data_IF_953714564703
#
_entry.id   IF_953714564703
#
_cell.length_a   1.000
_cell.length_b   1.000
_cell.length_c   1.000
_cell.angle_alpha   90.00
_cell.angle_beta   90.00
_cell.angle_gamma   90.00
#
_symmetry.space_group_name_H-M   'P 1'
#
loop_
_entity.id
_entity.type
_entity.pdbx_description
1 polymer ?
#
# COMPACT_ATOMS: atom_id res chain seq x y z
N UNK A 1 30.94 23.60 -66.90
CA UNK A 1 31.48 23.88 -65.06
C UNK A 1 30.02 23.54 -64.34
N UNK A 2 29.93 22.30 -63.62
CA UNK A 2 28.46 22.45 -62.98
C UNK A 2 29.22 22.42 -61.44
N UNK A 3 28.49 23.78 -60.88
CA UNK A 3 29.12 23.46 -59.46
C UNK A 3 28.26 22.90 -58.40
N UNK A 4 28.35 21.41 -58.16
CA UNK A 4 27.52 20.98 -57.27
C UNK A 4 27.49 21.40 -55.57
N UNK A 5 26.49 21.95 -54.83
CA UNK A 5 26.34 22.02 -53.73
C UNK A 5 25.87 21.16 -52.87
N UNK A 6 26.96 20.95 -52.07
CA UNK A 6 26.75 19.97 -50.96
C UNK A 6 25.97 20.41 -49.58
N UNK A 7 24.42 20.10 -49.57
CA UNK A 7 23.72 20.35 -48.16
C UNK A 7 24.39 19.41 -47.29
N UNK A 8 24.66 19.84 -46.57
CA UNK A 8 25.23 18.88 -45.03
C UNK A 8 23.63 19.14 -44.06
N UNK A 9 23.04 18.17 -44.07
CA UNK A 9 21.53 17.95 -43.26
C UNK A 9 22.59 17.57 -41.45
N UNK A 10 22.19 18.40 -40.98
CA UNK A 10 22.71 18.41 -39.63
C UNK A 10 21.75 17.44 -38.40
N UNK A 11 21.58 16.18 -38.75
CA UNK A 11 20.66 15.75 -37.41
C UNK A 11 20.98 16.50 -36.27
N UNK A 12 20.28 17.06 -35.58
CA UNK A 12 19.87 17.58 -34.40
C UNK A 12 19.54 16.30 -33.58
N UNK A 13 20.00 15.67 -32.84
CA UNK A 13 19.81 14.49 -32.00
C UNK A 13 19.32 14.78 -30.46
N UNK A 14 18.12 14.95 -30.54
CA UNK A 14 17.72 15.80 -29.13
C UNK A 14 17.67 14.80 -27.67
N UNK A 15 18.72 14.86 -26.88
CA UNK A 15 18.53 14.22 -26.20
C UNK A 15 17.65 14.18 -25.24
N UNK A 16 16.84 13.49 -25.19
CA UNK A 16 15.60 13.93 -24.02
C UNK A 16 16.51 13.48 -22.40
N UNK A 17 17.05 14.29 -21.88
CA UNK A 17 17.09 13.96 -20.25
C UNK A 17 15.82 13.75 -19.76
N UNK A 18 15.69 12.56 -19.16
CA UNK A 18 14.74 12.16 -17.85
C UNK A 18 15.26 13.26 -16.46
N UNK A 19 14.32 13.77 -16.30
CA UNK A 19 14.46 14.42 -15.05
C UNK A 19 14.06 13.23 -13.95
N UNK A 20 15.41 13.35 -13.09
CA UNK A 20 15.30 12.03 -11.88
C UNK A 20 14.71 12.78 -11.11
N UNK A 21 13.91 12.90 -10.25
CA UNK A 21 13.70 13.26 -8.57
C UNK A 21 13.97 11.96 -7.57
N UNK A 22 14.64 12.41 -6.96
CA UNK A 22 15.34 11.39 -5.50
C UNK A 22 14.25 12.11 -4.66
N UNK A 23 13.19 11.65 -4.20
CA UNK A 23 12.38 11.56 -2.61
C UNK A 23 12.95 11.33 -1.74
N UNK A 24 13.84 11.56 -0.37
CA UNK A 24 14.25 11.69 0.75
C UNK A 24 12.86 10.68 1.34
N UNK A 25 12.98 9.64 2.08
CA UNK A 25 11.98 9.19 2.91
C UNK A 25 11.66 9.47 3.91
N UNK A 26 10.35 9.53 4.72
CA UNK A 26 10.76 9.36 6.63
C UNK A 26 10.63 8.01 6.71
N UNK A 27 11.02 7.72 7.48
CA UNK A 27 10.41 6.65 8.36
C UNK A 27 9.10 6.11 9.30
N UNK A 28 8.41 5.43 9.18
CA UNK A 28 7.20 5.35 10.09
C UNK A 28 7.48 4.48 10.72
N UNK A 29 6.94 4.28 12.11
CA UNK A 29 6.42 2.69 12.69
C UNK A 29 6.00 1.49 11.97
N UNK A 30 6.32 0.13 11.49
CA UNK A 30 5.67 -1.09 11.18
C UNK A 30 4.27 -1.05 11.91
N UNK A 31 3.47 -1.53 11.35
CA UNK A 31 2.22 -2.08 12.18
C UNK A 31 2.31 -2.77 13.51
N UNK A 32 3.23 -3.41 13.18
CA UNK A 32 3.64 -4.14 14.35
C UNK A 32 4.66 -3.90 15.61
N UNK A 33 5.80 -2.61 14.82
CA UNK A 33 6.42 -1.85 15.73
C UNK A 33 5.69 -1.45 17.26
N UNK A 34 5.64 -1.96 18.11
CA UNK A 34 4.94 -1.93 19.47
C UNK A 34 5.85 -0.92 20.06
N UNK A 35 7.22 -0.82 19.70
CA UNK A 35 8.60 0.12 20.51
C UNK A 35 9.07 0.88 19.36
N UNK A 36 8.76 2.24 19.50
CA UNK A 36 9.63 3.22 19.06
C UNK A 36 10.70 2.94 19.03
N UNK A 37 11.37 2.13 18.29
CA UNK A 37 13.00 1.94 17.79
C UNK A 37 13.69 2.55 16.21
N UNK A 38 14.77 3.17 16.68
CA UNK A 38 15.31 3.64 15.25
C UNK A 38 15.46 2.56 14.35
N UNK A 39 14.83 3.23 13.05
CA UNK A 39 14.76 2.37 11.89
C UNK A 39 16.23 1.70 11.65
N UNK A 40 16.41 0.47 11.59
CA UNK A 40 17.27 -0.30 10.96
C UNK A 40 18.07 -0.36 9.71
N UNK A 41 16.79 0.27 8.79
CA UNK A 41 17.19 0.86 7.62
C UNK A 41 16.63 1.57 6.99
N UNK A 42 17.24 2.35 5.91
CA UNK A 42 17.31 3.51 4.97
C UNK A 42 16.53 3.49 3.96
N UNK A 43 15.58 4.46 3.61
CA UNK A 43 14.87 3.87 2.18
C UNK A 43 15.09 5.23 1.48
N UNK A 44 15.44 4.74 0.24
CA UNK A 44 14.67 5.96 -1.06
C UNK A 44 14.21 5.41 -2.55
N UNK A 45 13.35 6.82 -2.95
CA UNK A 45 12.54 6.99 -3.87
C UNK A 45 13.49 7.05 -4.82
N UNK A 46 13.40 6.56 -5.96
CA UNK A 46 14.37 7.45 -7.61
C UNK A 46 12.80 7.46 -8.51
N UNK A 47 12.29 8.40 -8.63
CA UNK A 47 11.21 8.56 -9.53
C UNK A 47 11.48 9.53 -10.91
N UNK A 48 11.34 8.59 -11.97
CA UNK A 48 11.43 9.39 -13.52
C UNK A 48 10.23 9.12 -14.26
N UNK A 49 10.15 9.80 -15.30
CA UNK A 49 8.75 9.74 -16.17
C UNK A 49 9.13 8.43 -16.76
N UNK A 50 8.05 7.32 -16.57
CA UNK A 50 8.16 6.09 -17.98
C UNK A 50 6.80 6.38 -18.96
N UNK A 51 7.45 6.64 -20.17
CA UNK A 51 6.27 6.27 -21.33
C UNK A 51 6.41 7.12 -21.98
N UNK A 52 5.03 7.47 -22.38
CA UNK A 52 4.88 8.60 -23.24
C UNK A 52 3.44 9.08 -22.63
N UNK A 53 2.63 8.70 -21.38
CA UNK A 53 2.25 8.89 -20.69
C UNK A 53 2.73 9.91 -19.59
N UNK A 54 1.90 11.36 -19.42
CA UNK A 54 2.65 12.71 -18.28
C UNK A 54 2.00 11.74 -16.80
N UNK A 55 1.70 10.90 -16.58
CA UNK A 55 1.11 10.43 -15.29
C UNK A 55 1.75 9.23 -15.11
N UNK A 56 2.81 8.70 -16.07
CA UNK A 56 2.94 7.32 -15.40
C UNK A 56 4.75 7.78 -14.90
N UNK A 57 4.76 7.13 -14.18
CA UNK A 57 5.97 7.67 -13.70
C UNK A 57 6.86 5.78 -13.12
N UNK A 58 8.08 5.83 -13.37
CA UNK A 58 9.16 4.63 -13.11
C UNK A 58 9.63 5.02 -11.83
N UNK A 59 8.87 3.46 -10.87
CA UNK A 59 9.32 4.25 -9.23
C UNK A 59 10.35 3.14 -9.01
N UNK A 60 11.62 3.78 -8.37
CA UNK A 60 12.84 2.16 -7.73
C UNK A 60 13.30 2.89 -6.46
N UNK A 61 13.10 1.68 -5.68
CA UNK A 61 13.18 1.48 -3.91
C UNK A 61 14.25 1.33 -3.95
N UNK A 62 14.84 1.67 -2.96
CA UNK A 62 16.20 1.00 -2.55
C UNK A 62 16.66 1.14 -1.06
N UNK A 63 16.62 0.32 -0.25
CA UNK A 63 17.00 0.41 1.06
C UNK A 63 18.34 -0.36 1.65
N UNK A 64 18.94 0.41 2.22
CA UNK A 64 20.23 0.53 3.11
C UNK A 64 20.24 -0.02 4.54
N UNK A 65 20.74 -0.74 5.30
CA UNK A 65 21.57 -0.77 6.47
C UNK A 65 21.80 0.23 7.29
N UNK A 66 21.33 1.04 8.00
CA UNK A 66 21.32 2.80 8.53
C UNK A 66 22.65 2.07 9.70
N UNK A 67 23.28 1.25 10.41
CA UNK A 67 24.18 0.80 10.63
C UNK A 67 25.64 0.45 9.62
N UNK A 68 25.94 0.77 8.74
CA UNK A 68 26.97 0.59 7.67
C UNK A 68 26.80 0.66 6.06
N UNK A 69 25.26 1.39 6.13
CA UNK A 69 24.79 1.93 4.27
C UNK A 69 25.11 0.54 3.31
N UNK A 70 25.18 -0.35 3.70
CA UNK A 70 24.99 -1.28 2.95
C UNK A 70 23.84 -1.93 2.09
N UNK A 71 23.68 -2.28 0.89
CA UNK A 71 22.40 -2.56 0.52
C UNK A 71 21.77 -3.34 1.14
N UNK A 72 20.52 -3.44 1.24
CA UNK A 72 19.71 -4.89 1.78
C UNK A 72 18.96 -5.33 0.33
N UNK A 73 19.45 -6.72 -0.28
CA UNK A 73 19.13 -7.49 -1.30
C UNK A 73 18.00 -9.00 -0.55
N UNK A 74 17.60 -8.95 0.65
CA UNK A 74 17.56 -10.03 0.57
C UNK A 74 16.32 -9.60 1.39
N UNK A 75 15.29 -10.17 1.25
CA UNK A 75 13.25 -9.59 2.17
C UNK A 75 12.98 -11.08 2.28
N UNK A 76 12.59 -10.88 3.82
CA UNK A 76 10.88 -12.04 3.84
C UNK A 76 9.70 -11.90 2.84
N UNK A 77 8.99 -12.95 2.24
CA UNK A 77 7.93 -12.81 2.07
C UNK A 77 7.36 -12.34 2.63
N UNK A 78 6.45 -11.78 2.93
CA UNK A 78 5.27 -11.23 3.83
C UNK A 78 4.15 -11.24 2.81
N UNK A 79 2.70 -11.74 3.31
CA UNK A 79 1.28 -12.37 2.34
C UNK A 79 2.04 -12.51 0.26
N UNK A 80 2.63 -13.46 0.38
CA UNK A 80 3.05 -13.69 -1.14
C UNK A 80 3.98 -12.80 -1.86
N UNK A 81 4.33 -11.42 -1.40
CA UNK A 81 5.52 -10.51 -1.62
C UNK A 81 6.13 -9.84 -0.72
N UNK A 82 7.52 -9.21 -1.28
CA UNK A 82 8.67 -8.89 -0.28
C UNK A 82 8.26 -7.70 -0.28
N UNK A 83 7.42 -6.69 -0.91
CA UNK A 83 7.54 -5.51 -0.77
C UNK A 83 6.14 -4.73 -1.10
N UNK A 84 5.41 -4.60 0.13
CA UNK A 84 3.45 -3.91 -0.39
C UNK A 84 4.11 -2.08 -0.55
N UNK A 85 3.76 -1.82 -1.47
CA UNK A 85 3.41 -0.62 -1.80
C UNK A 85 2.37 0.01 -2.30
N UNK A 86 1.84 1.28 -0.59
CA UNK A 86 0.35 1.63 -0.82
C UNK A 86 0.85 3.26 -1.40
N UNK A 87 -0.21 3.91 -2.24
CA UNK A 87 -0.40 4.89 -2.76
C UNK A 87 -1.20 5.45 -2.49
N UNK A 88 -1.53 6.61 -1.37
CA UNK A 88 -2.76 7.27 -1.62
C UNK A 88 -2.53 8.96 -2.00
N UNK A 89 -3.75 9.30 -2.44
CA UNK A 89 -3.29 11.07 -2.52
C UNK A 89 -3.55 11.57 -1.44
N UNK A 90 -3.08 13.10 -1.35
CA UNK A 90 -3.32 13.82 -0.08
C UNK A 90 -4.66 13.91 0.50
N UNK A 91 -5.66 13.65 -0.59
CA UNK A 91 -6.78 14.24 -0.01
C UNK A 91 -7.66 13.06 0.52
N UNK A 92 -6.79 11.40 0.18
CA UNK A 92 -7.36 10.50 0.14
C UNK A 92 -8.16 9.90 -0.30
N UNK A 93 -8.80 10.29 -1.72
CA UNK A 93 -9.52 9.98 -2.50
C UNK A 93 -9.28 8.48 -3.56
N UNK A 94 -7.92 8.78 -3.99
CA UNK A 94 -7.11 7.58 -4.56
C UNK A 94 -6.46 6.60 -3.55
N UNK A 95 -6.84 5.11 -4.02
CA UNK A 95 -5.74 4.39 -3.14
C UNK A 95 -5.50 2.94 -4.46
N UNK A 96 -4.36 2.78 -4.11
CA UNK A 96 -3.45 1.86 -5.25
C UNK A 96 -2.41 1.05 -4.28
N UNK A 97 -2.52 -0.01 -4.16
CA UNK A 97 -1.79 -1.21 -3.50
C UNK A 97 -1.26 -2.03 -4.79
N UNK A 98 -0.27 -2.11 -4.53
CA UNK A 98 0.53 -2.34 -5.73
C UNK A 98 2.18 -3.30 -5.12
N UNK A 99 2.98 -4.17 -6.26
CA UNK A 99 3.71 -4.82 -5.71
C UNK A 99 4.98 -4.58 -6.43
N UNK A 100 6.46 -3.56 -6.41
CA UNK A 100 7.47 -3.72 -6.99
C UNK A 100 7.87 -5.37 -7.15
N UNK A 101 8.69 -5.14 -8.43
CA UNK A 101 9.79 -6.30 -8.64
C UNK A 101 11.00 -5.99 -8.28
N UNK A 102 11.38 -7.08 -6.97
CA UNK A 102 12.54 -6.84 -6.73
C UNK A 102 13.94 -7.46 -7.79
N UNK A 103 14.69 -6.57 -7.92
CA UNK A 103 15.72 -6.80 -8.89
C UNK A 103 17.18 -7.37 -7.92
N UNK A 104 18.23 -8.06 -8.70
CA UNK A 104 19.28 -8.34 -8.25
C UNK A 104 20.03 -7.78 -7.25
N UNK A 105 20.23 -6.50 -7.25
CA UNK A 105 20.75 -5.61 -6.86
C UNK A 105 20.09 -5.04 -5.80
N UNK A 106 18.84 -5.36 -5.21
CA UNK A 106 18.06 -4.99 -4.04
C UNK A 106 17.49 -4.19 -4.20
N UNK A 107 17.29 -3.48 -5.54
CA UNK A 107 16.26 -2.86 -5.77
C UNK A 107 14.94 -3.37 -6.26
N UNK A 108 13.97 -2.27 -6.22
CA UNK A 108 12.54 -2.86 -6.30
C UNK A 108 11.74 -1.78 -7.30
N UNK A 109 11.35 -1.97 -8.43
CA UNK A 109 11.23 -1.40 -9.30
C UNK A 109 9.23 -1.79 -10.13
N UNK A 110 8.85 -0.82 -10.38
CA UNK A 110 7.63 -0.94 -10.72
C UNK A 110 7.39 0.71 -11.45
N UNK A 111 6.75 0.53 -12.80
CA UNK A 111 6.19 1.28 -13.52
C UNK A 111 4.56 1.67 -13.35
N UNK A 112 4.05 2.85 -12.45
CA UNK A 112 3.02 3.37 -12.08
C UNK A 112 1.98 4.67 -12.78
N UNK A 113 0.54 4.25 -13.14
CA UNK A 113 0.01 5.13 -13.62
C UNK A 113 -0.52 5.53 -12.65
N UNK A 114 -0.45 6.91 -12.36
CA UNK A 114 -1.60 8.10 -11.05
C UNK A 114 -2.15 8.45 -12.10
N UNK A 115 -3.56 8.07 -11.39
CA UNK A 115 -4.61 8.18 -11.92
C UNK A 115 -5.10 10.26 -11.81
N UNK A 116 -4.73 10.72 -10.94
CA UNK A 116 -4.67 12.19 -11.64
C UNK A 116 -3.13 13.01 -11.05
N UNK A 117 -2.90 14.47 -11.29
CA UNK A 117 -2.23 15.10 -10.71
C UNK A 117 -2.69 15.29 -9.47
N UNK A 118 -1.48 16.25 -8.74
CA UNK A 118 -1.54 16.39 -7.61
C UNK A 118 -0.76 15.81 -6.28
N UNK A 119 -0.29 15.69 -5.61
CA UNK A 119 0.43 15.04 -4.17
C UNK A 119 -0.32 14.12 -3.61
N UNK A 120 1.23 13.07 -3.39
CA UNK A 120 0.71 11.48 -3.25
C UNK A 120 1.87 11.12 -2.26
N UNK A 121 1.01 10.08 -0.80
CA UNK A 121 1.53 9.65 -0.13
C UNK A 121 2.08 8.15 -0.29
N UNK A 122 3.36 7.66 -0.52
CA UNK A 122 3.76 5.98 -0.56
C UNK A 122 4.22 5.26 0.25
N UNK A 123 3.52 4.73 1.00
CA UNK A 123 4.02 3.85 1.63
C UNK A 123 4.74 2.43 1.52
N UNK A 124 5.84 2.45 1.71
CA UNK A 124 6.88 1.19 1.13
C UNK A 124 7.17 0.58 2.51
N UNK A 125 6.39 -1.23 2.79
CA UNK A 125 6.52 -1.83 3.64
C UNK A 125 6.76 -3.27 3.42
N UNK A 126 8.40 -3.31 3.87
CA UNK A 126 9.05 -4.85 3.63
C UNK A 126 9.66 -5.44 4.79
N UNK A 127 10.19 -6.42 5.17
CA UNK A 127 10.48 -7.40 6.01
C UNK A 127 12.06 -7.54 5.42
N UNK A 128 13.09 -6.86 5.71
CA UNK A 128 14.48 -7.02 5.26
C UNK A 128 14.99 -8.33 6.02
N UNK A 129 15.54 -9.46 5.75
CA UNK A 129 16.07 -10.23 6.22
C UNK A 129 17.14 -10.22 7.79
N UNK A 130 16.65 -10.76 8.21
CA UNK A 130 17.03 -11.22 9.74
C UNK A 130 16.85 -9.36 10.62
N UNK A 131 15.63 -8.85 9.92
CA UNK A 131 15.38 -7.50 10.63
C UNK A 131 13.88 -7.58 10.32
N UNK A 132 13.32 -6.44 11.79
CA UNK A 132 11.74 -6.27 11.85
C UNK A 132 11.23 -5.82 10.52
N UNK A 133 9.89 -5.78 10.55
CA UNK A 133 9.63 -5.32 9.19
C UNK A 133 9.61 -3.49 9.63
N UNK A 134 9.58 -3.15 8.04
CA UNK A 134 10.28 -1.30 8.05
C UNK A 134 9.20 -1.20 7.06
N UNK A 135 8.97 0.45 7.27
CA UNK A 135 7.80 1.35 6.64
C UNK A 135 8.37 2.18 6.62
N UNK A 136 8.32 3.08 5.07
CA UNK A 136 8.76 4.27 4.78
C UNK A 136 7.74 4.95 4.15
N UNK A 137 7.73 6.56 4.37
CA UNK A 137 6.79 7.43 3.33
C UNK A 137 7.32 7.97 2.63
N UNK A 138 6.78 8.12 1.53
CA UNK A 138 7.22 9.32 0.23
C UNK A 138 6.46 10.21 0.18
N UNK A 139 6.66 11.14 0.09
CA UNK A 139 5.88 12.04 0.08
C UNK A 139 5.75 12.86 -1.72
N UNK A 140 5.05 12.46 -2.42
CA UNK A 140 5.49 12.82 -3.81
C UNK A 140 4.51 13.99 -4.78
N UNK A 141 5.68 14.87 -5.78
CA UNK A 141 4.34 15.35 -6.65
C UNK A 141 4.00 15.25 -8.35
N UNK A 142 2.73 14.56 -8.59
CA UNK A 142 2.32 14.03 -9.87
C UNK A 142 2.30 15.52 -10.94
N UNK A 143 2.77 15.79 -11.72
CA UNK A 143 2.18 16.68 -12.43
C UNK A 143 2.26 18.31 -11.96
N UNK A 144 0.56 19.21 -12.22
CA UNK A 144 0.35 20.63 -11.16
C UNK A 144 0.09 19.93 -9.83
N UNK A 145 1.01 20.01 -9.04
CA UNK A 145 0.83 20.44 -7.53
C UNK A 145 -0.10 21.67 -6.60
N UNK A 146 -1.26 21.42 -6.76
CA UNK A 146 -2.11 22.56 -6.33
C UNK A 146 -2.07 22.14 -4.90
N UNK A 147 -2.16 23.36 -3.93
CA UNK A 147 -2.19 23.31 -2.33
C UNK A 147 -3.35 22.10 -2.01
N UNK A 148 -3.12 21.53 -1.73
CA UNK A 148 -3.81 20.16 -1.32
C UNK A 148 -5.25 20.42 -0.02
N UNK A 149 -6.21 20.20 -0.99
CA UNK A 149 -7.47 20.06 0.03
C UNK A 149 -8.00 18.51 0.89
N UNK A 150 -7.39 18.92 2.19
CA UNK A 150 -7.98 17.97 3.07
C UNK A 150 -9.56 18.11 3.51
N UNK A 151 -10.09 18.02 2.65
CA UNK A 151 -11.63 18.29 2.91
C UNK A 151 -11.66 17.26 4.38
N UNK A 152 -12.47 17.47 5.42
CA UNK A 152 -12.91 16.57 6.08
C UNK A 152 -13.65 15.54 5.30
N UNK A 153 -13.29 14.25 6.22
CA UNK A 153 -13.92 12.97 5.79
C UNK A 153 -15.59 13.10 5.88
N UNK A 154 -16.16 12.03 5.01
CA UNK A 154 -17.61 12.38 5.08
C UNK A 154 -17.69 10.75 5.94
N UNK A 155 -18.56 10.80 7.05
CA UNK A 155 -18.73 9.47 7.42
C UNK A 155 -19.43 8.61 6.80
N UNK A 156 -18.89 7.12 6.32
CA UNK A 156 -19.59 6.09 5.99
C UNK A 156 -20.51 5.03 6.70
N UNK A 157 -20.31 5.22 8.09
CA UNK A 157 -21.05 4.14 8.81
C UNK A 157 -20.24 3.11 8.57
N UNK A 158 -21.29 2.28 8.89
CA UNK A 158 -20.31 0.77 9.04
C UNK A 158 -20.86 -0.03 7.84
N UNK A 159 -21.37 0.18 6.97
CA UNK A 159 -21.92 -0.20 5.85
C UNK A 159 -21.62 -0.15 4.39
N UNK A 160 -21.12 -0.38 3.54
CA UNK A 160 -19.76 0.03 2.47
C UNK A 160 -20.60 -0.53 1.66
N UNK A 161 -21.03 -0.17 -0.18
CA UNK A 161 -20.99 -0.82 -1.31
C UNK A 161 -19.69 -0.80 -1.87
N UNK A 162 -19.24 -2.45 -2.42
CA UNK A 162 -18.39 -2.12 -3.32
C UNK A 162 -18.43 -3.45 -4.26
N UNK A 163 -18.85 -2.59 -5.38
CA UNK A 163 -19.27 -3.56 -6.43
C UNK A 163 -20.72 -4.34 -6.39
N UNK A 164 -20.62 -5.50 -7.21
CA UNK A 164 -21.78 -6.58 -6.66
C UNK A 164 -21.94 -6.78 -4.85
N UNK A 165 -21.09 -6.21 -4.10
CA UNK A 165 -20.83 -6.63 -2.71
C UNK A 165 -20.85 -5.36 -1.80
N UNK A 166 -21.74 -5.82 -0.33
CA UNK A 166 -21.78 -5.12 0.54
C UNK A 166 -20.96 -5.29 1.74
N UNK A 167 -20.02 -4.24 2.47
CA UNK A 167 -19.18 -5.05 3.06
C UNK A 167 -19.71 -3.91 4.73
N UNK A 168 -20.05 -4.90 5.55
CA UNK A 168 -20.52 -4.40 6.78
C UNK A 168 -19.24 -4.79 8.07
N UNK A 169 -18.92 -3.28 8.63
CA UNK A 169 -17.83 -3.70 9.73
C UNK A 169 -18.93 -4.00 11.00
N UNK A 170 -18.45 -4.65 12.36
CA UNK A 170 -19.08 -4.88 13.57
C UNK A 170 -19.16 -2.74 13.79
N UNK A 171 -17.87 -2.19 13.57
CA UNK A 171 -17.69 -0.72 13.96
C UNK A 171 -16.50 -0.27 13.25
N UNK A 172 -17.59 1.12 13.63
CA UNK A 172 -16.43 2.21 12.84
C UNK A 172 -15.65 3.41 13.83
N UNK A 173 -15.27 2.75 15.28
CA UNK A 173 -14.94 3.65 15.95
C UNK A 173 -14.18 2.33 17.11
N UNK A 174 -13.27 2.89 17.24
CA UNK A 174 -11.95 1.72 18.00
C UNK A 174 -11.15 3.27 18.82
N UNK A 175 -10.89 2.44 20.25
CA UNK A 175 -10.26 3.02 21.13
C UNK A 175 -8.76 3.06 20.98
N UNK A 176 -8.12 4.09 21.00
CA UNK A 176 -6.29 4.73 20.54
C UNK A 176 -5.54 3.46 21.37
N UNK A 177 -4.80 2.77 20.65
CA UNK A 177 -3.64 2.58 22.10
C UNK A 177 -4.07 1.06 22.18
N UNK A 178 -5.47 0.32 21.56
CA UNK A 178 -5.61 -1.05 22.53
C UNK A 178 -5.61 -2.04 20.72
N UNK A 179 -4.96 -2.79 20.92
CA UNK A 179 -5.85 -3.80 20.23
C UNK A 179 -7.08 -4.04 20.16
N UNK A 180 -7.83 -3.93 19.13
CA UNK A 180 -9.83 -4.33 18.70
C UNK A 180 -9.73 -4.94 17.47
N UNK A 181 -10.51 -5.56 17.73
CA UNK A 181 -11.29 -6.72 16.48
C UNK A 181 -11.75 -6.28 15.94
N UNK A 182 -12.13 -6.47 14.12
CA UNK A 182 -13.71 -5.92 13.88
C UNK A 182 -13.58 -6.51 13.20
N UNK A 183 -14.89 -7.20 13.04
CA UNK A 183 -16.05 -8.40 12.25
C UNK A 183 -16.07 -7.39 10.77
N UNK A 184 -15.70 -8.62 10.17
CA UNK A 184 -16.29 -7.86 8.87
C UNK A 184 -17.24 -9.15 8.26
N UNK A 185 -18.31 -8.84 7.76
CA UNK A 185 -18.99 -8.95 6.66
C UNK A 185 -19.26 -9.03 5.69
N UNK A 186 -19.02 -9.67 4.10
CA UNK A 186 -19.48 -9.67 3.24
C UNK A 186 -20.31 -10.41 2.34
N UNK A 187 -21.51 -9.59 2.22
CA UNK A 187 -23.08 -9.99 1.51
C UNK A 187 -22.68 -10.03 0.09
N UNK A 188 -22.97 -10.50 -1.35
CA UNK A 188 -23.33 -10.38 -2.54
C UNK A 188 -25.12 -10.62 -2.59
N UNK A 189 -25.71 -9.64 -3.41
CA UNK A 189 -26.75 -8.88 -3.89
C UNK A 189 -27.87 -9.07 -2.40
N UNK A 190 -27.34 -8.90 -1.46
CA UNK A 190 -28.46 -9.36 0.04
C UNK A 190 -27.94 -10.74 0.65
N UNK A 191 -27.28 -11.47 0.18
CA UNK A 191 -26.84 -12.61 0.89
C UNK A 191 -25.31 -12.80 0.99
N UNK A 192 -25.45 -13.75 2.20
CA UNK A 192 -23.48 -13.86 2.41
C UNK A 192 -23.12 -14.47 0.98
N UNK A 193 -22.04 -13.90 1.43
CA UNK A 193 -21.34 -13.99 -0.50
C UNK A 193 -20.68 -15.60 -0.34
N UNK A 194 -20.71 -16.27 -1.27
CA UNK A 194 -20.09 -17.60 -1.13
C UNK A 194 -18.59 -18.00 -2.56
N UNK A 195 -17.99 -16.65 -3.34
CA UNK A 195 -17.15 -16.28 -4.13
C UNK A 195 -16.01 -15.57 -4.05
N UNK A 196 -16.02 -15.68 -2.44
CA UNK A 196 -14.85 -15.07 -2.07
C UNK A 196 -13.58 -16.03 -1.98
N UNK A 197 -13.12 -15.31 -2.55
CA UNK A 197 -11.16 -16.04 -2.46
C UNK A 197 -9.87 -15.21 -1.89
N UNK A 198 -9.20 -16.37 -1.10
CA UNK A 198 -8.11 -15.46 -0.38
C UNK A 198 -7.68 -14.39 -1.53
N UNK A 199 -6.92 -13.13 -1.44
CA UNK A 199 -6.04 -12.21 -1.99
C UNK A 199 -4.76 -12.01 -0.85
N UNK A 200 -3.55 -12.56 -2.02
CA UNK A 200 -1.97 -12.13 -0.97
C UNK A 200 -2.40 -13.01 -0.30
N UNK A 201 -3.25 -14.32 -0.01
CA UNK A 201 -2.72 -15.18 1.37
C UNK A 201 -3.93 -14.86 2.79
N UNK A 202 -4.79 -13.84 2.73
CA UNK A 202 -5.70 -13.56 3.98
C UNK A 202 -6.93 -13.59 3.25
N UNK A 203 -7.98 -13.24 4.04
CA UNK A 203 -9.32 -12.52 3.31
C UNK A 203 -9.13 -11.47 2.74
N UNK A 204 -9.02 -10.51 3.61
CA UNK A 204 -8.98 -9.24 2.90
C UNK A 204 -7.61 -8.46 3.66
N UNK A 205 -7.57 -7.72 3.49
CA UNK A 205 -5.76 -6.43 3.26
C UNK A 205 -6.78 -4.82 3.88
N UNK A 206 -6.54 -4.91 4.90
CA UNK A 206 -7.15 -3.11 5.52
C UNK A 206 -6.20 -2.19 5.31
N UNK A 207 -6.21 -1.56 5.02
CA UNK A 207 -4.98 0.02 5.33
C UNK A 207 -5.93 1.06 5.67
N UNK A 208 -5.47 1.54 6.97
CA UNK A 208 -6.27 2.78 7.40
C UNK A 208 -5.29 3.67 7.31
N UNK A 209 -5.19 4.93 6.53
CA UNK A 209 -4.70 6.60 7.14
C UNK A 209 -5.14 7.65 7.76
N UNK A 210 -4.36 7.98 8.81
CA UNK A 210 -5.39 8.98 9.38
C UNK A 210 -5.26 10.04 8.59
N UNK A 211 -6.39 11.05 8.70
CA UNK A 211 -6.43 12.21 7.45
C UNK A 211 -5.73 13.66 7.94
N UNK A 212 -4.77 13.89 9.00
CA UNK A 212 -4.34 14.98 9.33
C UNK A 212 -2.75 14.70 9.28
N UNK A 213 -2.55 13.46 9.74
CA UNK A 213 -0.82 13.52 10.15
C UNK A 213 -0.50 12.19 9.21
N UNK A 214 -1.08 11.53 8.22
CA UNK A 214 -0.47 10.31 7.77
C UNK A 214 -0.49 8.98 8.15
N UNK A 215 -0.57 9.41 9.66
CA UNK A 215 -0.12 7.98 10.11
C UNK A 215 -1.10 6.50 9.72
N UNK A 216 -0.08 5.53 9.50
CA UNK A 216 -0.24 4.23 8.28
C UNK A 216 -0.76 2.87 9.45
N UNK A 217 -1.42 2.46 9.31
CA UNK A 217 -1.91 1.26 9.79
C UNK A 217 -1.70 -0.18 8.30
N UNK A 218 -1.45 -0.88 8.23
CA UNK A 218 -1.47 -2.13 7.57
C UNK A 218 -2.14 -2.95 8.45
N UNK A 219 -2.78 -3.72 7.76
CA UNK A 219 -3.42 -4.96 9.49
C UNK A 219 -4.53 -6.17 7.81
N UNK A 220 -4.44 -6.90 8.38
CA UNK A 220 -5.07 -7.95 7.65
C UNK A 220 -6.12 -8.93 8.57
N UNK A 221 -7.37 -9.52 7.37
CA UNK A 221 -8.55 -9.68 8.03
C UNK A 221 -8.21 -11.47 7.99
N UNK A 222 -8.22 -12.26 9.18
CA UNK A 222 -8.77 -13.82 8.95
C UNK A 222 -9.68 -14.12 9.09
N UNK A 223 -10.27 -14.91 8.26
CA UNK A 223 -11.03 -16.25 8.36
C UNK A 223 -11.21 -16.94 9.50
N UNK A 224 -12.20 -17.34 9.97
CA UNK A 224 -13.24 -18.11 11.32
C UNK A 224 -12.29 -19.67 11.44
N UNK A 225 -12.10 -19.85 10.12
CA UNK A 225 -11.53 -21.25 10.29
C UNK A 225 -10.00 -20.99 10.24
N UNK A 226 -9.40 -19.79 10.86
CA UNK A 226 -7.82 -20.01 10.85
C UNK A 226 -7.41 -19.87 12.02
N UNK A 227 -8.79 -19.83 13.26
CA UNK A 227 -8.42 -19.18 14.34
C UNK A 227 -7.67 -20.69 15.35
N UNK A 228 -7.45 -21.49 14.91
CA UNK A 228 -7.26 -22.99 15.45
C UNK A 228 -5.83 -23.35 15.49
N UNK A 229 -4.94 -22.34 14.74
CA UNK A 229 -3.34 -22.35 15.07
C UNK A 229 -2.72 -20.32 15.98
N UNK A 230 -3.30 -20.00 16.54
CA UNK A 230 -2.50 -19.12 17.17
C UNK A 230 -0.96 -19.67 17.82
N UNK A 231 -0.05 -19.35 17.19
CA UNK A 231 1.45 -19.68 18.10
C UNK A 231 1.58 -18.61 18.11
N UNK A 232 1.42 -18.09 19.88
CA UNK A 232 1.76 -17.06 20.87
C UNK A 232 3.28 -16.96 20.52
N UNK A 233 4.22 -17.66 19.84
CA UNK A 233 5.70 -17.06 19.46
C UNK A 233 5.75 -16.64 18.03
N UNK A 234 6.38 -15.68 17.47
CA UNK A 234 6.50 -14.73 16.55
C UNK A 234 7.13 -15.45 15.60
N UNK A 235 6.15 -16.32 14.89
CA UNK A 235 5.87 -17.34 13.76
C UNK A 235 5.09 -16.99 12.92
N UNK A 236 5.76 -16.97 11.64
CA UNK A 236 5.13 -16.37 10.25
C UNK A 236 3.31 -17.10 10.29
N UNK A 237 2.47 -15.96 10.24
CA UNK A 237 0.81 -16.69 9.85
C UNK A 237 1.15 -17.73 8.46
N UNK A 238 0.65 -19.26 8.49
CA UNK A 238 0.54 -19.88 7.36
C UNK A 238 -0.45 -19.24 6.59
N UNK A 239 0.34 -18.48 5.14
CA UNK A 239 -0.46 -17.44 4.92
C UNK A 239 -1.27 -19.23 4.18
N UNK A 240 -2.88 -18.59 3.62
CA UNK A 240 -3.36 -19.25 2.93
C UNK A 240 -2.99 -19.95 1.27
N UNK A 241 -1.58 -19.50 1.13
CA UNK A 241 -0.71 -19.21 -0.08
C UNK A 241 -0.90 -20.77 -1.03
N UNK A 242 -1.54 -21.92 -0.48
CA UNK A 242 -1.86 -23.00 -1.25
C UNK A 242 -2.61 -23.10 -2.48
N UNK A 243 -3.51 -22.04 -2.27
CA UNK A 243 -4.84 -22.01 -3.11
C UNK A 243 -5.34 -20.42 -3.30
N UNK A 244 -4.89 -19.80 -4.28
CA UNK A 244 -5.83 -18.53 -4.50
C UNK A 244 -7.14 -19.41 -5.34
N UNK A 245 -7.25 -20.42 -5.26
CA UNK A 245 -8.96 -20.98 -5.68
C UNK A 245 -9.40 -21.24 -4.34
N UNK A 246 -9.27 -21.15 -3.20
CA UNK A 246 -9.96 -21.67 -2.64
C UNK A 246 -11.42 -21.05 -1.78
N UNK A 247 -12.36 -21.14 -2.09
CA UNK A 247 -13.28 -19.95 -1.13
C UNK A 247 -13.09 -19.91 0.34
N UNK A 248 -13.93 -18.93 0.28
CA UNK A 248 -13.23 -18.27 2.28
C UNK A 248 -14.44 -17.94 2.59
N UNK A 249 -15.25 -18.04 3.70
CA UNK A 249 -16.29 -17.43 4.17
C UNK A 249 -16.86 -16.25 4.22
N UNK A 250 -18.18 -15.82 4.47
CA UNK A 250 -18.88 -14.18 4.38
C UNK A 250 -18.11 -13.38 5.08
N UNK A 251 -17.53 -14.12 6.56
CA UNK A 251 -17.24 -13.58 7.66
C UNK A 251 -15.74 -13.80 7.85
N UNK A 252 -15.35 -12.50 8.25
CA UNK A 252 -13.59 -12.24 8.52
C UNK A 252 -13.36 -11.18 10.08
N UNK A 253 -12.48 -11.54 10.77
CA UNK A 253 -12.30 -10.86 11.82
C UNK A 253 -10.88 -10.21 11.18
N UNK A 254 -10.67 -8.50 11.53
CA UNK A 254 -9.71 -7.54 11.26
C UNK A 254 -9.08 -7.17 12.79
N UNK A 255 -7.76 -7.43 12.67
CA UNK A 255 -7.02 -6.99 13.88
C UNK A 255 -6.30 -5.87 13.36
N UNK A 256 -6.53 -4.78 14.60
CA UNK A 256 -6.23 -3.33 14.19
C UNK A 256 -5.79 -2.65 15.92
N UNK A 257 -4.72 -1.47 15.70
CA UNK A 257 -4.00 -1.04 16.59
C UNK A 257 -4.07 0.31 16.19
N UNK A 258 -4.74 1.44 16.85
CA UNK A 258 -4.64 3.08 15.77
C UNK A 258 -3.51 3.56 17.33
N UNK A 259 -2.71 4.50 17.23
CA UNK A 259 -1.86 4.89 17.83
C UNK A 259 -2.72 6.31 18.54
N UNK A 260 -3.05 7.04 17.03
CA UNK A 260 -3.59 8.60 17.51
C UNK A 260 -4.79 8.47 17.13
N UNK A 261 -5.45 9.29 17.86
CA UNK A 261 -6.94 9.78 17.85
C UNK A 261 -6.94 10.59 16.39
N UNK A 262 -8.69 10.47 15.92
CA UNK A 262 -8.42 11.21 15.21
C UNK A 262 -9.75 10.11 14.15
N UNK A 263 -9.37 10.66 12.52
CA UNK A 263 -10.84 9.98 11.77
C UNK A 263 -9.72 9.61 10.31
N UNK A 264 -9.65 8.18 10.37
CA UNK A 264 -8.86 7.51 9.26
C UNK A 264 -9.87 7.14 8.28
N UNK A 265 -9.52 7.25 7.34
CA UNK A 265 -9.88 6.15 5.94
C UNK A 265 -9.16 4.90 5.91
N UNK A 266 -9.93 4.07 5.79
CA UNK A 266 -9.71 2.55 5.58
C UNK A 266 -10.49 2.28 4.50
N UNK A 267 -9.29 1.37 3.32
CA UNK A 267 -9.61 0.93 2.56
C UNK A 267 -9.77 -1.02 2.55
N UNK A 268 -10.38 -1.59 2.76
CA UNK A 268 -10.54 -3.19 2.69
C UNK A 268 -10.73 -3.56 1.47
N UNK A 269 -10.03 -3.96 0.95
CA UNK A 269 -9.45 -4.74 -0.15
C UNK A 269 -9.47 -6.15 -0.37
N UNK A 270 -9.98 -7.14 -1.22
CA UNK A 270 -11.02 -8.13 -1.12
C UNK A 270 -11.28 -8.84 -2.40
N UNK A 271 -10.95 -9.92 -2.56
CA UNK A 271 -10.85 -10.71 -3.71
C UNK A 271 -12.61 -11.40 -3.84
N UNK A 272 -13.55 -11.07 -4.92
CA UNK A 272 -14.33 -11.90 -5.06
C UNK A 272 -15.02 -12.10 -6.38
N UNK A 273 -15.32 -13.26 -6.38
CA UNK A 273 -14.80 -14.14 -8.47
C UNK A 273 -13.79 -13.66 -8.83
N UNK A 274 -13.41 -12.94 -10.05
CA UNK A 274 -12.13 -13.31 -10.81
C UNK A 274 -11.72 -11.66 -9.91
N UNK A 275 -12.75 -10.73 -9.87
CA UNK A 275 -11.71 -8.87 -9.56
C UNK A 275 -11.65 -8.93 -7.79
N UNK A 276 -10.59 -7.83 -7.58
CA UNK A 276 -10.58 -7.08 -6.49
C UNK A 276 -11.76 -6.09 -6.64
N UNK A 277 -11.75 -6.00 -5.38
CA UNK A 277 -12.84 -4.67 -4.58
C UNK A 277 -12.04 -4.18 -3.48
N UNK A 278 -12.39 -3.00 -3.37
CA UNK A 278 -12.03 -1.79 -2.47
C UNK A 278 -13.20 -1.47 -1.90
N UNK A 279 -13.56 -1.29 -0.38
CA UNK A 279 -15.01 -0.90 0.23
C UNK A 279 -14.08 0.00 1.33
N UNK A 280 -14.16 1.62 0.92
CA UNK A 280 -13.70 2.51 1.56
C UNK A 280 -14.87 2.81 2.98
N UNK A 281 -14.04 3.19 4.06
CA UNK A 281 -14.51 3.56 5.52
C UNK A 281 -14.14 4.67 6.06
N UNK A 282 -14.90 5.16 6.54
CA UNK A 282 -14.16 6.13 7.60
C UNK A 282 -14.42 5.84 9.08
N UNK A 283 -13.01 5.39 9.86
CA UNK A 283 -13.01 4.79 11.29
C UNK A 283 -12.82 6.20 12.25
N UNK A 284 -13.00 5.95 13.26
CA UNK A 284 -12.86 6.92 14.37
C UNK A 284 -11.94 6.54 15.26
N UNK A 285 -11.03 7.19 15.69
CA UNK A 285 -10.00 6.72 16.50
C UNK A 285 -10.36 7.59 17.56
N UNK A 286 -10.71 6.78 19.05
CA UNK A 286 -11.18 7.74 20.57
C UNK A 286 -10.14 7.42 21.19
N UNK A 287 -9.84 8.42 22.31
CA UNK A 287 -9.56 7.89 23.65
C UNK A 287 -9.71 7.29 24.68
#
# INVERSE_FOLDING_TARGET
MLTGTIRSTRSLLLMLFGISCHVAASSIPGSFALQGGEPSTQARLEMTTAGKEHLTRHLDFAMTRAANGLAVRDYQVELTKKLHVIIVSDDLSVFLHVHPRLLQNGHFVLDQHFPAEGKYHIFADATPAGLEQQVFRFDVGIGAVSAGHTGALVPTGTLVAAGPYTVTLSTATLTVGRPEMIQIHIAKHGAPARDLHPYLGVAAHAVLVQSTDQSYVHAHSMSGNSMGHMDMGGGHSKSLADSDTALIGSDSMLHVTLREPGEYKLWLQFRGGEALYVAPFIVIGRE
#
